data_IF_201883891872
#
_entry.id   IF_201883891872
#
_cell.length_a   1.000
_cell.length_b   1.000
_cell.length_c   1.000
_cell.angle_alpha   90.00
_cell.angle_beta   90.00
_cell.angle_gamma   90.00
#
_symmetry.space_group_name_H-M   'P 1'
#
loop_
_entity.id
_entity.type
_entity.pdbx_description
1 polymer ?
#
# COMPACT_ATOMS: atom_id res chain seq x y z
N UNK A 1 -34.10 -21.98 22.31
CA UNK A 1 -34.08 -21.82 20.91
C UNK A 1 -32.90 -22.35 20.23
N UNK A 2 -33.30 -23.79 19.55
CA UNK A 2 -32.09 -24.22 18.64
C UNK A 2 -31.91 -23.71 17.33
N UNK A 3 -30.75 -23.39 17.08
CA UNK A 3 -30.49 -22.74 16.14
C UNK A 3 -29.90 -24.03 15.16
N UNK A 4 -30.37 -24.64 14.15
CA UNK A 4 -29.94 -25.77 13.01
C UNK A 4 -29.33 -25.07 11.95
N UNK A 5 -28.27 -25.06 11.11
CA UNK A 5 -28.29 -24.41 9.73
C UNK A 5 -26.85 -25.34 9.36
N UNK A 6 -26.96 -26.53 8.85
CA UNK A 6 -25.90 -26.99 8.03
C UNK A 6 -24.89 -26.66 6.83
N UNK A 7 -23.82 -26.16 7.68
CA UNK A 7 -23.17 -25.86 6.37
C UNK A 7 -22.87 -26.11 5.82
N UNK A 8 -23.41 -26.98 4.27
CA UNK A 8 -22.24 -27.61 3.28
C UNK A 8 -21.03 -26.48 2.95
N UNK A 9 -20.14 -27.09 3.40
CA UNK A 9 -18.87 -26.05 3.26
C UNK A 9 -18.50 -26.47 1.92
N UNK A 10 -19.12 -25.39 0.77
CA UNK A 10 -18.20 -25.48 -0.71
C UNK A 10 -16.58 -25.23 -0.28
N UNK A 11 -16.10 -26.35 -1.13
CA UNK A 11 -14.41 -26.35 -0.59
C UNK A 11 -13.82 -25.48 -1.90
N UNK A 12 -14.25 -24.19 -1.47
CA UNK A 12 -14.40 -23.05 -2.31
C UNK A 12 -12.86 -21.69 -1.63
N UNK A 13 -12.02 -21.44 -2.44
CA UNK A 13 -10.69 -20.26 -2.04
C UNK A 13 -11.08 -18.70 -2.85
N UNK A 14 -11.65 -17.79 -2.19
CA UNK A 14 -11.11 -16.44 -3.09
C UNK A 14 -10.15 -16.04 -2.14
N UNK A 15 -9.25 -15.78 -3.55
CA UNK A 15 -8.40 -14.78 -2.88
C UNK A 15 -8.52 -13.08 -4.12
N UNK A 16 -8.96 -12.02 -3.09
CA UNK A 16 -9.67 -10.96 -3.54
C UNK A 16 -8.44 -9.48 -3.17
N UNK A 17 -7.77 -8.95 -4.12
CA UNK A 17 -7.22 -8.04 -4.17
C UNK A 17 -7.67 -6.78 -4.21
N UNK A 18 -7.33 -5.25 -3.41
CA UNK A 18 -7.96 -4.55 -3.53
C UNK A 18 -7.84 -3.74 -5.19
N UNK A 19 -8.93 -2.46 -5.09
CA UNK A 19 -8.80 -1.88 -6.38
C UNK A 19 -7.29 -1.54 -6.69
N UNK A 20 -6.92 -0.80 -5.85
CA UNK A 20 -5.27 -0.16 -6.51
C UNK A 20 -4.28 -0.93 -6.27
N UNK A 21 -4.58 -2.46 -5.93
CA UNK A 21 -3.19 -3.22 -5.42
C UNK A 21 -2.33 -2.52 -4.20
N UNK A 22 -3.36 -1.92 -3.17
CA UNK A 22 -2.13 -1.49 -2.22
C UNK A 22 -1.95 -2.56 -1.20
N UNK A 23 -2.97 -3.38 -1.09
CA UNK A 23 -2.51 -5.02 0.19
C UNK A 23 -2.06 -5.66 -0.82
N UNK A 24 -0.69 -5.92 -0.29
CA UNK A 24 0.05 -7.32 -1.15
C UNK A 24 -0.83 -8.63 -1.04
N UNK A 25 -1.28 -9.32 -1.86
CA UNK A 25 -1.39 -10.54 -2.10
C UNK A 25 -1.30 -11.61 -2.71
N UNK A 26 -0.22 -12.40 -2.64
CA UNK A 26 0.48 -13.50 -3.21
C UNK A 26 0.20 -14.92 -2.93
N UNK A 27 -0.36 -15.80 -4.20
CA UNK A 27 0.02 -17.42 -3.81
C UNK A 27 0.80 -17.99 -4.99
N UNK A 28 0.59 -19.48 -4.78
CA UNK A 28 1.22 -20.25 -5.10
C UNK A 28 0.65 -21.56 -4.84
N UNK A 29 0.66 -22.20 -6.38
CA UNK A 29 0.54 -23.68 -6.32
C UNK A 29 1.76 -25.26 -6.00
N UNK A 30 1.48 -25.70 -4.85
CA UNK A 30 2.07 -26.45 -4.06
C UNK A 30 1.70 -27.86 -4.02
N UNK A 31 1.87 -28.77 -4.78
CA UNK A 31 0.99 -30.01 -5.15
C UNK A 31 -0.05 -30.03 -5.85
N UNK A 32 -0.93 -30.41 -4.44
CA UNK A 32 -2.72 -30.34 -4.56
C UNK A 32 -2.81 -29.31 -3.82
N UNK A 33 -2.09 -28.01 -3.28
CA UNK A 33 -2.65 -26.99 -1.97
C UNK A 33 -2.51 -25.70 -2.97
N UNK A 34 -2.93 -25.05 -2.55
CA UNK A 34 -2.62 -23.46 -2.33
C UNK A 34 -2.13 -22.90 -1.78
N UNK A 35 -0.99 -22.03 -1.43
CA UNK A 35 -0.65 -21.34 -0.32
C UNK A 35 -0.82 -20.00 -1.05
N UNK A 36 -0.79 -19.01 0.41
CA UNK A 36 -1.10 -17.31 -0.14
C UNK A 36 -0.70 -17.00 1.12
N UNK A 37 -0.44 -15.76 0.47
CA UNK A 37 -0.19 -14.77 1.72
C UNK A 37 -0.21 -13.39 1.57
N UNK A 38 -0.42 -12.50 2.69
CA UNK A 38 -0.29 -10.81 2.41
C UNK A 38 1.62 -10.89 2.12
N UNK A 39 2.70 -11.36 2.42
CA UNK A 39 4.02 -11.67 2.52
C UNK A 39 4.41 -12.42 1.39
N UNK A 40 5.57 -12.50 0.44
CA UNK A 40 5.94 -13.26 -0.23
C UNK A 40 6.70 -14.31 0.58
N UNK A 41 7.74 -13.34 1.85
CA UNK A 41 8.40 -14.22 2.53
C UNK A 41 7.97 -15.10 3.62
N UNK A 42 6.96 -14.88 3.55
CA UNK A 42 5.93 -16.16 4.51
C UNK A 42 5.92 -17.44 3.42
N UNK A 43 5.61 -17.38 2.43
CA UNK A 43 5.50 -18.26 1.07
C UNK A 43 6.61 -18.65 1.53
N UNK A 44 7.64 -18.29 1.06
CA UNK A 44 9.41 -18.68 0.86
C UNK A 44 9.36 -19.49 2.32
N UNK A 45 9.25 -18.74 3.28
CA UNK A 45 9.46 -19.15 4.86
C UNK A 45 8.89 -21.29 5.04
N UNK A 46 7.71 -20.98 4.34
CA UNK A 46 6.50 -22.22 4.80
C UNK A 46 7.01 -23.06 3.75
N UNK A 47 7.91 -23.02 2.23
CA UNK A 47 8.19 -24.33 1.41
C UNK A 47 9.28 -24.31 1.00
N UNK A 48 10.07 -23.44 0.25
CA UNK A 48 11.50 -23.18 -0.51
C UNK A 48 12.53 -23.50 0.91
N UNK A 49 13.35 -24.83 0.81
CA UNK A 49 14.28 -24.75 1.30
C UNK A 49 15.21 -23.31 0.39
N UNK A 50 16.54 -23.38 1.14
CA UNK A 50 17.47 -22.52 0.56
C UNK A 50 18.52 -23.07 -0.44
N UNK A 51 18.99 -23.01 -1.24
CA UNK A 51 18.39 -21.76 -2.28
C UNK A 51 17.21 -22.14 -3.04
N UNK A 52 16.70 -21.15 -3.09
CA UNK A 52 15.49 -21.19 -3.95
C UNK A 52 15.26 -20.37 -5.40
N UNK A 53 15.00 -20.78 -6.84
CA UNK A 53 15.02 -19.93 -7.43
C UNK A 53 13.93 -18.47 -7.89
N UNK A 54 14.96 -18.19 -8.72
CA UNK A 54 14.45 -16.52 -8.94
C UNK A 54 13.94 -16.60 -10.36
N UNK A 55 12.55 -15.94 -10.45
CA UNK A 55 12.41 -15.29 -11.96
C UNK A 55 13.48 -14.59 -12.60
N UNK A 56 13.99 -15.02 -13.83
CA UNK A 56 15.19 -14.34 -14.25
C UNK A 56 14.31 -13.18 -15.11
N UNK A 57 13.17 -13.63 -16.02
CA UNK A 57 12.45 -12.38 -16.26
C UNK A 57 12.35 -11.55 -15.85
N UNK A 58 11.34 -11.62 -14.31
CA UNK A 58 11.41 -10.67 -13.20
C UNK A 58 12.29 -10.23 -12.77
N UNK A 59 13.83 -11.02 -13.17
CA UNK A 59 15.03 -10.02 -12.65
C UNK A 59 15.04 -9.19 -13.82
N UNK A 60 15.35 -9.05 -15.15
CA UNK A 60 15.04 -8.38 -15.99
C UNK A 60 14.72 -7.03 -15.78
N UNK A 61 13.17 -7.41 -15.64
CA UNK A 61 12.00 -6.73 -15.33
C UNK A 61 11.96 -5.67 -14.60
N UNK A 62 12.66 -5.71 -13.48
CA UNK A 62 13.33 -5.17 -12.30
C UNK A 62 14.71 -4.04 -12.90
N UNK A 63 15.07 -5.01 -13.33
CA UNK A 63 16.56 -4.11 -13.71
C UNK A 63 16.26 -2.59 -14.52
N UNK A 64 15.45 -2.74 -15.67
CA UNK A 64 14.79 -2.52 -16.71
C UNK A 64 14.15 -0.91 -16.30
N UNK A 65 13.34 -1.38 -15.25
CA UNK A 65 11.68 -0.39 -15.07
C UNK A 65 11.74 -0.33 -13.33
N UNK A 66 12.82 -1.01 -12.45
CA UNK A 66 12.71 -0.58 -11.24
C UNK A 66 11.70 -1.46 -10.21
N UNK A 67 11.19 -1.95 -10.46
CA UNK A 67 9.78 -3.19 -10.52
C UNK A 67 9.81 -4.05 -11.22
N UNK A 68 8.67 -5.06 -10.54
CA UNK A 68 8.29 -6.29 -11.68
C UNK A 68 6.56 -5.70 -11.41
N UNK A 69 6.19 -6.60 -12.37
CA UNK A 69 4.77 -6.08 -12.74
C UNK A 69 4.10 -7.54 -12.71
N UNK A 70 2.85 -6.83 -11.72
CA UNK A 70 1.93 -8.05 -11.09
C UNK A 70 1.67 -8.63 -12.75
N UNK A 71 1.17 -10.27 -13.18
CA UNK A 71 1.17 -10.75 -11.69
C UNK A 71 2.62 -11.75 -11.43
N UNK A 72 3.63 -11.60 -12.14
CA UNK A 72 5.17 -11.70 -12.01
C UNK A 72 5.54 -11.80 -10.45
N UNK A 73 6.47 -12.16 -9.86
CA UNK A 73 7.13 -11.95 -8.90
C UNK A 73 8.28 -12.44 -9.17
N UNK A 74 9.76 -11.83 -8.05
CA UNK A 74 11.23 -11.98 -8.43
C UNK A 74 11.44 -13.44 -8.21
N UNK A 75 10.56 -14.36 -7.24
CA UNK A 75 10.29 -15.67 -6.50
C UNK A 75 9.73 -16.55 -7.97
N UNK A 76 10.64 -17.47 -8.28
CA UNK A 76 10.05 -18.45 -9.42
C UNK A 76 8.97 -19.08 -8.42
N UNK A 77 7.71 -19.23 -9.47
CA UNK A 77 6.39 -19.98 -9.04
C UNK A 77 5.29 -18.94 -8.52
N UNK A 78 6.15 -18.33 -7.49
CA UNK A 78 5.15 -17.26 -6.74
C UNK A 78 4.78 -16.36 -7.53
N UNK A 79 3.20 -16.17 -7.59
CA UNK A 79 2.20 -15.10 -8.19
C UNK A 79 2.23 -13.91 -7.13
N UNK A 80 1.50 -13.20 -7.42
CA UNK A 80 0.80 -11.65 -6.99
C UNK A 80 -0.97 -11.93 -7.36
N UNK A 81 -1.71 -11.90 -6.89
CA UNK A 81 -3.05 -11.81 -7.30
C UNK A 81 -3.05 -10.26 -7.61
N UNK A 82 -3.32 -10.02 -9.21
CA UNK A 82 -3.51 -8.90 -9.75
C UNK A 82 -4.45 -7.54 -8.97
N UNK A 83 -3.89 -6.74 -9.17
CA UNK A 83 -5.12 -5.66 -8.92
C UNK A 83 -6.11 -5.27 -9.34
N UNK A 84 -7.60 -5.14 -8.31
CA UNK A 84 -8.88 -5.28 -8.99
C UNK A 84 -9.46 -6.47 -9.72
N UNK A 85 -8.87 -7.67 -8.99
CA UNK A 85 -8.99 -8.93 -9.67
C UNK A 85 -9.22 -9.99 -8.11
N UNK A 86 -10.27 -10.77 -8.32
CA UNK A 86 -10.24 -11.95 -7.57
C UNK A 86 -9.91 -13.05 -8.28
N UNK A 87 -9.47 -14.51 -7.32
CA UNK A 87 -9.47 -15.74 -8.44
C UNK A 87 -10.54 -16.64 -7.10
N UNK A 88 -11.05 -17.09 -8.29
CA UNK A 88 -12.22 -18.17 -7.28
C UNK A 88 -11.17 -19.25 -7.56
N UNK A 89 -10.82 -20.80 -6.72
CA UNK A 89 -10.65 -21.92 -6.58
C UNK A 89 -11.35 -23.20 -6.47
N UNK A 90 -11.79 -24.00 -6.75
CA UNK A 90 -12.71 -25.11 -6.45
C UNK A 90 -12.24 -26.34 -6.71
N UNK A 91 -13.05 -27.32 -6.83
CA UNK A 91 -11.84 -28.52 -7.52
C UNK A 91 -12.25 -29.12 -8.51
N UNK A 92 -12.63 -28.00 -9.40
CA UNK A 92 -13.31 -28.30 -10.91
C UNK A 92 -12.30 -26.77 -11.63
N UNK A 93 -12.21 -25.69 -10.91
CA UNK A 93 -11.79 -24.45 -11.65
C UNK A 93 -10.63 -23.78 -10.69
N UNK A 94 -9.78 -22.87 -11.37
CA UNK A 94 -8.79 -21.53 -11.11
C UNK A 94 -9.33 -20.53 -11.66
N UNK A 95 -10.40 -19.64 -12.07
CA UNK A 95 -10.44 -18.62 -12.46
C UNK A 95 -9.93 -17.20 -12.11
N UNK A 96 -9.34 -16.74 -12.46
CA UNK A 96 -9.63 -15.00 -12.49
C UNK A 96 -10.66 -13.75 -13.14
N UNK A 97 -11.15 -13.14 -12.23
CA UNK A 97 -11.76 -12.19 -12.65
C UNK A 97 -11.63 -10.99 -11.86
N UNK A 98 -11.74 -9.83 -12.96
CA UNK A 98 -11.58 -8.07 -12.99
C UNK A 98 -13.32 -7.80 -12.33
N UNK A 99 -13.14 -7.14 -10.97
CA UNK A 99 -14.32 -6.92 -10.75
C UNK A 99 -14.19 -5.09 -10.50
N UNK A 100 -13.51 -4.47 -10.95
CA UNK A 100 -12.89 -2.79 -11.22
C UNK A 100 -12.12 -2.75 -12.26
N UNK A 101 -12.54 -1.39 -12.79
CA UNK A 101 -11.33 -0.85 -13.50
C UNK A 101 -11.76 0.92 -13.23
N UNK A 102 -10.78 1.48 -13.41
CA UNK A 102 -10.89 3.31 -13.58
C UNK A 102 -11.86 3.32 -14.36
N UNK A 103 -12.84 4.21 -14.17
CA UNK A 103 -13.82 4.68 -15.06
C UNK A 103 -13.64 5.43 -16.05
N UNK A 104 -13.61 5.22 -17.46
CA UNK A 104 -12.98 5.67 -18.56
C UNK A 104 -13.76 7.22 -18.78
N UNK A 105 -14.79 7.91 -17.34
CA UNK A 105 -16.22 9.04 -17.96
C UNK A 105 -14.96 10.54 -17.98
N UNK A 106 -15.35 10.79 -19.70
CA UNK A 106 -14.81 11.68 -20.20
C UNK A 106 -15.71 12.68 -19.90
N UNK A 107 -17.02 12.75 -19.54
CA UNK A 107 -18.02 13.96 -18.87
C UNK A 107 -17.83 14.75 -17.98
N UNK A 108 -16.26 15.01 -18.03
CA UNK A 108 -15.86 16.56 -16.58
C UNK A 108 -16.36 17.35 -17.32
N UNK A 109 -16.66 17.66 -18.76
CA UNK A 109 -16.43 19.00 -19.87
C UNK A 109 -17.63 19.73 -19.03
N UNK A 110 -18.67 18.73 -18.31
CA UNK A 110 -20.26 19.91 -17.94
C UNK A 110 -19.95 20.45 -16.76
N UNK A 111 -19.21 20.22 -15.96
CA UNK A 111 -19.26 20.98 -14.49
C UNK A 111 -18.33 22.63 -14.43
N UNK A 112 -18.93 23.27 -13.88
CA UNK A 112 -18.07 24.77 -13.59
C UNK A 112 -17.10 24.09 -12.90
N UNK A 113 -16.05 25.12 -12.72
CA UNK A 113 -14.62 25.47 -12.01
C UNK A 113 -15.09 25.03 -10.15
N UNK A 114 -15.78 26.04 -9.88
CA UNK A 114 -15.97 26.03 -8.48
C UNK A 114 -16.70 24.89 -8.29
N UNK A 115 -17.48 24.28 -8.66
CA UNK A 115 -18.20 23.07 -8.14
C UNK A 115 -17.56 21.48 -8.62
N UNK A 116 -16.36 21.80 -9.51
CA UNK A 116 -15.23 20.76 -9.80
C UNK A 116 -13.84 20.94 -8.37
N UNK A 117 -14.13 22.46 -7.77
CA UNK A 117 -12.63 22.57 -6.68
C UNK A 117 -13.94 22.09 -5.06
N UNK A 118 -14.69 22.45 -4.81
CA UNK A 118 -15.64 21.80 -4.01
C UNK A 118 -15.49 19.89 -4.12
N UNK A 119 -16.18 19.66 -5.29
CA UNK A 119 -16.08 18.18 -5.87
C UNK A 119 -15.05 17.46 -4.60
N UNK A 120 -13.54 17.89 -5.50
CA UNK A 120 -12.12 17.66 -5.11
C UNK A 120 -12.42 18.12 -3.75
N UNK A 121 -12.66 18.79 -3.12
CA UNK A 121 -11.95 19.15 -1.86
C UNK A 121 -13.00 18.24 -1.01
N UNK A 122 -14.26 18.21 -0.87
CA UNK A 122 -15.05 17.38 -0.46
C UNK A 122 -14.63 15.98 -0.61
N UNK A 123 -14.15 15.28 -1.72
CA UNK A 123 -13.52 13.73 -1.95
C UNK A 123 -12.45 13.97 -1.18
N UNK A 124 -11.66 14.66 -1.36
CA UNK A 124 -10.58 14.54 -0.54
C UNK A 124 -10.57 14.62 1.30
N UNK A 125 -11.75 15.37 1.48
CA UNK A 125 -12.04 15.41 3.09
C UNK A 125 -12.47 13.88 3.63
N UNK A 126 -13.47 13.56 2.68
CA UNK A 126 -13.84 11.87 2.96
C UNK A 126 -12.79 11.20 3.12
N UNK A 127 -12.02 11.21 2.05
CA UNK A 127 -10.89 10.20 1.77
C UNK A 127 -10.17 9.84 2.76
N UNK A 128 -9.72 11.32 3.22
CA UNK A 128 -8.84 11.25 4.85
C UNK A 128 -9.37 10.68 5.27
N UNK A 129 -10.85 11.39 6.18
CA UNK A 129 -11.54 10.91 7.21
C UNK A 129 -11.69 9.27 7.43
N UNK A 130 -11.98 8.34 6.15
CA UNK A 130 -11.77 7.16 6.40
C UNK A 130 -10.64 6.75 6.88
N UNK A 131 -9.62 7.53 6.19
CA UNK A 131 -8.01 7.00 7.08
C UNK A 131 -7.65 7.45 8.27
N UNK A 132 -8.28 7.69 9.11
CA UNK A 132 -8.26 8.69 10.31
C UNK A 132 -9.22 7.36 10.94
N UNK A 133 -9.52 7.26 10.80
CA UNK A 133 -9.99 5.98 11.60
C UNK A 133 -9.35 4.64 11.76
N UNK A 134 -8.43 4.47 12.97
CA UNK A 134 -7.84 3.48 13.55
C UNK A 134 -7.91 3.12 14.65
N UNK A 135 -7.73 1.53 15.57
CA UNK A 135 -7.34 1.36 16.40
C UNK A 135 -5.90 2.37 17.29
N UNK A 136 -4.91 2.49 16.35
CA UNK A 136 -3.76 3.25 16.73
C UNK A 136 -3.49 4.36 16.35
N UNK A 137 -3.06 5.44 16.96
CA UNK A 137 -2.41 6.77 16.76
C UNK A 137 -2.01 6.60 16.00
N UNK A 138 -2.74 7.39 14.56
CA UNK A 138 -2.45 7.98 13.61
C UNK A 138 -1.52 9.14 12.79
N UNK A 139 -0.35 8.77 12.11
CA UNK A 139 0.87 9.88 11.80
C UNK A 139 0.47 10.10 10.01
N UNK A 140 0.82 11.53 9.93
CA UNK A 140 1.14 11.36 8.58
C UNK A 140 2.85 12.36 8.53
N UNK A 141 3.09 11.62 7.08
CA UNK A 141 4.70 12.31 6.94
C UNK A 141 3.98 13.36 5.95
N UNK A 142 4.92 14.25 6.53
CA UNK A 142 5.00 16.04 6.27
C UNK A 142 6.38 16.07 5.69
N UNK A 143 5.77 16.83 4.42
CA UNK A 143 7.25 17.49 3.38
C UNK A 143 7.21 18.94 3.21
N UNK A 144 7.61 19.40 2.60
CA UNK A 144 7.41 20.70 2.19
C UNK A 144 6.80 21.03 1.08
N UNK A 145 5.98 20.17 0.64
CA UNK A 145 5.39 20.02 -0.86
C UNK A 145 3.84 20.21 -0.41
N UNK A 146 3.48 20.57 -1.77
CA UNK A 146 1.97 20.67 -1.68
C UNK A 146 1.02 19.20 -1.35
N UNK A 147 1.59 18.32 -1.57
CA UNK A 147 0.53 17.36 -1.35
C UNK A 147 0.21 16.35 0.12
N UNK A 148 1.50 16.79 1.05
CA UNK A 148 1.91 16.12 2.25
C UNK A 148 0.85 17.27 3.04
N UNK A 149 1.38 18.50 2.39
CA UNK A 149 0.76 19.87 3.23
C UNK A 149 -1.32 20.06 2.72
N UNK A 150 -1.52 19.93 1.93
CA UNK A 150 -2.80 19.16 1.56
C UNK A 150 -3.28 18.27 2.76
N UNK A 151 -2.81 17.07 2.54
CA UNK A 151 -2.90 15.82 3.70
C UNK A 151 -3.33 16.82 4.98
N UNK A 152 -2.09 17.14 5.11
CA UNK A 152 -2.35 17.87 7.05
C UNK A 152 -3.11 19.13 7.02
N UNK A 153 -3.74 19.68 6.22
CA UNK A 153 -4.81 20.28 6.05
C UNK A 153 -5.85 19.81 6.08
N UNK A 154 -5.92 18.98 5.14
CA UNK A 154 -7.39 18.14 5.40
C UNK A 154 -7.32 17.18 6.43
N UNK A 155 -6.69 16.62 6.88
CA UNK A 155 -6.42 15.70 8.38
C UNK A 155 -7.04 17.27 9.58
N UNK A 156 -6.25 17.86 9.60
CA UNK A 156 -6.49 19.17 10.69
C UNK A 156 -8.10 19.28 10.58
N UNK A 157 -8.80 19.22 9.63
CA UNK A 157 -9.80 19.57 9.75
C UNK A 157 -11.18 18.96 10.35
N UNK A 158 -10.62 17.17 9.97
CA UNK A 158 -11.47 16.07 10.03
C UNK A 158 -11.28 15.39 11.18
N UNK A 159 -10.13 15.49 12.05
CA UNK A 159 -9.64 15.11 13.09
C UNK A 159 -10.28 15.44 13.67
N UNK A 160 -10.85 14.77 15.21
CA UNK A 160 -11.37 15.19 16.46
C UNK A 160 -9.84 15.16 17.71
N UNK A 161 -8.72 14.98 16.96
CA UNK A 161 -7.20 15.40 18.00
C UNK A 161 -6.22 15.92 16.99
N UNK A 162 -5.53 16.44 17.65
CA UNK A 162 -4.18 16.75 17.16
C UNK A 162 -3.34 15.94 16.72
N UNK A 163 -3.26 16.18 15.32
CA UNK A 163 -2.31 15.24 14.07
C UNK A 163 -1.07 15.11 14.83
N UNK A 164 -0.42 13.87 14.66
CA UNK A 164 0.82 13.56 14.61
C UNK A 164 1.65 13.92 13.22
N UNK A 165 2.48 14.49 13.24
CA UNK A 165 2.86 14.91 11.57
C UNK A 165 5.05 14.46 11.72
N UNK A 166 5.74 14.11 10.97
CA UNK A 166 6.89 13.43 10.97
C UNK A 166 7.32 13.94 9.47
N UNK A 167 8.31 14.43 9.47
CA UNK A 167 9.36 15.15 8.63
C UNK A 167 10.94 14.17 8.87
N UNK A 168 11.45 13.89 7.56
CA UNK A 168 12.58 13.72 7.84
C UNK A 168 13.73 15.03 7.20
N UNK A 169 15.29 15.00 8.21
CA UNK A 169 15.43 16.34 7.95
C UNK A 169 17.22 15.90 8.05
N UNK A 170 17.79 16.25 7.07
CA UNK A 170 19.16 16.59 6.67
C UNK A 170 20.02 17.51 6.92
N UNK A 171 21.72 17.68 7.38
CA UNK A 171 22.72 18.48 7.69
C UNK A 171 22.60 18.79 6.10
N UNK A 172 22.40 18.37 4.89
CA UNK A 172 22.80 19.31 3.66
C UNK A 172 21.56 20.05 3.77
N UNK A 173 21.48 21.46 3.50
CA UNK A 173 20.59 22.14 3.34
C UNK A 173 19.95 22.67 1.85
N UNK A 174 20.46 21.22 0.44
CA UNK A 174 19.74 21.20 -0.69
C UNK A 174 18.84 20.32 -0.38
N UNK A 175 19.36 19.24 0.45
CA UNK A 175 18.15 18.18 0.64
C UNK A 175 17.29 18.46 1.91
N UNK A 176 16.98 19.60 2.78
CA UNK A 176 16.25 19.81 3.72
C UNK A 176 14.87 20.71 3.44
N UNK A 177 14.38 19.93 3.45
CA UNK A 177 12.57 20.64 3.56
C UNK A 177 12.28 21.02 5.04
N UNK A 178 12.88 20.52 5.79
CA UNK A 178 12.24 20.79 7.28
C UNK A 178 11.56 22.06 7.52
N UNK A 179 12.06 23.19 7.12
CA UNK A 179 11.94 24.92 7.13
C UNK A 179 10.40 24.85 6.68
N UNK A 180 9.81 24.64 5.27
CA UNK A 180 8.15 24.00 4.72
C UNK A 180 7.39 23.44 5.71
N UNK A 181 8.04 22.24 6.03
CA UNK A 181 7.43 21.02 6.78
C UNK A 181 7.10 21.50 7.99
N UNK A 182 7.94 22.56 8.93
CA UNK A 182 7.37 23.10 10.19
C UNK A 182 6.31 24.45 10.11
N UNK A 183 6.42 25.15 8.96
CA UNK A 183 5.53 26.25 8.79
C UNK A 183 3.73 25.33 8.90
N UNK A 184 4.21 24.53 7.89
CA UNK A 184 2.58 23.51 7.64
C UNK A 184 2.09 23.24 8.63
N UNK A 185 3.24 22.49 9.89
CA UNK A 185 3.01 22.10 11.38
C UNK A 185 2.25 22.95 12.53
N UNK A 186 3.13 24.18 12.18
CA UNK A 186 2.76 25.21 12.99
C UNK A 186 1.41 25.92 12.60
N UNK A 187 0.95 26.40 11.55
CA UNK A 187 -0.55 26.82 10.81
C UNK A 187 -1.24 25.84 11.30
N UNK A 188 -0.94 24.59 11.33
CA UNK A 188 -2.28 23.39 11.66
C UNK A 188 -1.85 23.03 13.48
N UNK A 189 -1.16 23.76 13.83
CA UNK A 189 -0.92 23.13 15.69
C UNK A 189 -0.78 21.56 15.52
N UNK A 190 -0.02 20.89 14.95
CA UNK A 190 0.02 19.44 14.75
C UNK A 190 1.30 19.42 15.30
N UNK A 191 0.84 17.66 15.94
CA UNK A 191 2.07 17.55 16.96
C UNK A 191 3.34 16.99 16.46
N UNK A 192 4.11 17.76 15.46
CA UNK A 192 5.20 17.65 14.51
C UNK A 192 6.61 17.17 15.29
N UNK A 193 7.40 16.49 14.81
CA UNK A 193 8.55 15.39 14.90
C UNK A 193 9.29 15.47 13.86
N UNK A 194 10.43 16.16 13.84
CA UNK A 194 11.84 16.28 13.12
C UNK A 194 12.08 14.59 13.34
N UNK A 195 12.76 14.04 12.50
CA UNK A 195 13.80 12.96 12.17
C UNK A 195 15.08 13.09 11.31
N UNK A 196 16.03 13.49 12.16
CA UNK A 196 16.75 13.67 11.61
C UNK A 196 17.94 12.07 11.25
N UNK A 197 18.17 12.30 9.42
CA UNK A 197 19.03 11.20 9.43
C UNK A 197 20.42 12.08 8.47
N UNK A 198 21.28 11.27 8.98
CA UNK A 198 22.47 11.48 8.68
C UNK A 198 22.76 9.91 7.34
N UNK A 199 24.37 9.86 6.71
CA UNK A 199 24.54 9.08 5.73
C UNK A 199 24.79 7.64 6.61
N UNK A 200 25.37 8.13 7.92
CA UNK A 200 25.88 6.82 8.35
C UNK A 200 24.81 6.15 9.55
N UNK A 201 23.43 7.12 9.43
CA UNK A 201 21.70 6.34 10.39
C UNK A 201 21.49 5.26 9.19
N UNK A 202 21.39 5.53 7.68
CA UNK A 202 20.82 4.77 6.56
C UNK A 202 22.37 3.09 6.70
N UNK A 203 23.14 3.21 6.66
CA UNK A 203 24.47 2.07 6.82
C UNK A 203 24.30 1.38 7.84
N UNK A 204 23.98 1.94 9.02
CA UNK A 204 23.49 1.14 10.38
C UNK A 204 22.57 0.50 10.60
N UNK A 205 21.74 0.68 9.55
CA UNK A 205 20.29 0.34 9.84
C UNK A 205 20.02 -0.31 8.44
N UNK A 206 20.56 -0.61 7.53
CA UNK A 206 20.57 -1.07 6.36
C UNK A 206 19.91 -2.75 6.85
N UNK A 207 20.45 -3.29 7.45
CA UNK A 207 20.33 -4.76 7.34
C UNK A 207 18.68 -4.93 8.29
N UNK A 208 18.65 -4.01 9.30
CA UNK A 208 17.09 -3.86 9.94
C UNK A 208 16.06 -3.86 8.97
N UNK A 209 16.36 -2.63 8.08
CA UNK A 209 15.20 -1.93 7.06
C UNK A 209 14.80 -3.37 6.05
N UNK A 210 16.16 -4.23 5.32
CA UNK A 210 15.90 -5.32 4.70
C UNK A 210 15.35 -6.66 5.33
N UNK A 211 15.65 -6.81 6.79
CA UNK A 211 14.81 -7.95 7.00
C UNK A 211 13.41 -7.46 7.80
N UNK A 212 12.93 -6.16 7.93
CA UNK A 212 11.79 -6.02 8.01
C UNK A 212 10.85 -5.49 6.69
N UNK A 213 11.16 -4.98 5.75
CA UNK A 213 10.81 -5.12 4.48
C UNK A 213 10.41 -6.75 4.06
N UNK A 214 8.87 -6.79 4.47
CA UNK A 214 8.12 -8.26 3.68
C UNK A 214 7.96 -7.84 2.02
N UNK A 215 8.25 -6.33 0.65
CA UNK A 215 7.89 -6.24 -0.31
C UNK A 215 8.80 -6.61 -0.98
N UNK A 216 8.47 -7.89 -1.85
CA UNK A 216 9.96 -7.80 -3.03
C UNK A 216 9.51 -7.59 -4.44
N UNK A 217 8.81 -6.02 -3.78
CA UNK A 217 8.68 -4.97 -5.10
C UNK A 217 9.51 -3.64 -4.74
N UNK A 218 10.27 -3.47 -3.73
CA UNK A 218 11.23 -2.31 -4.10
C UNK A 218 12.35 -2.43 -3.84
#
# INVERSE_FOLDING_TARGET
MHLHCGIKLKKQLFLARDRMGVKPLYFMEYGRSILFSSSCNAIIKAVFEKPFNLNKNSIQEYLNFGTVYSPSTIIDKVKSVEKSHYIHISSESFDQFKYWEPTKQTEVDKLKYDDITKKVNQLLLQSVEKRLIADVPVGVFLSGGIDSSTLVAAASKVAENKINTYSVTFDDKIYDEGIYARQIADLYATNHKEIKVDPNFLLHNIDKYIKTDGSSNR
#
